data_IF_837827297993
#
_entry.id   IF_837827297993
#
_cell.length_a   1.000
_cell.length_b   1.000
_cell.length_c   1.000
_cell.angle_alpha   90.00
_cell.angle_beta   90.00
_cell.angle_gamma   90.00
#
_symmetry.space_group_name_H-M   'P 1'
#
loop_
_entity.id
_entity.type
_entity.pdbx_description
1 polymer ?
#
# COMPACT_ATOMS: atom_id res chain seq x y z
N UNK A 1 -22.26 5.35 2.80
CA UNK A 1 -22.20 6.89 2.67
C UNK A 1 -21.64 7.60 1.46
N UNK A 2 -22.29 6.45 0.39
CA UNK A 2 -22.63 7.67 -0.54
C UNK A 2 -23.77 8.56 -0.48
N UNK A 3 -24.77 8.79 0.20
CA UNK A 3 -25.49 9.91 0.58
C UNK A 3 -24.86 10.95 1.56
N UNK A 4 -23.28 11.20 1.74
CA UNK A 4 -22.99 11.89 2.62
C UNK A 4 -22.95 13.26 1.73
N UNK A 5 -22.86 13.47 0.68
CA UNK A 5 -21.95 14.52 -0.39
C UNK A 5 -20.74 15.32 -0.08
N UNK A 6 -21.50 16.40 -0.05
CA UNK A 6 -20.45 17.15 0.48
C UNK A 6 -19.50 17.18 1.84
N UNK A 7 -20.69 16.75 2.67
CA UNK A 7 -20.28 16.07 3.93
C UNK A 7 -19.52 15.09 4.18
N UNK A 8 -19.15 14.36 3.29
CA UNK A 8 -18.30 13.16 2.99
C UNK A 8 -16.45 13.67 4.07
N UNK A 9 -16.11 14.92 2.89
CA UNK A 9 -15.00 15.26 3.80
C UNK A 9 -14.63 15.69 5.33
N UNK A 10 -15.95 16.07 5.71
CA UNK A 10 -15.96 16.21 7.24
C UNK A 10 -15.96 14.84 8.10
N UNK A 11 -16.55 13.91 7.68
CA UNK A 11 -17.16 12.61 7.97
C UNK A 11 -15.64 11.69 7.82
N UNK A 12 -15.05 11.92 6.71
CA UNK A 12 -13.98 10.63 6.80
C UNK A 12 -12.61 11.05 7.62
N UNK A 13 -12.41 12.77 7.80
CA UNK A 13 -11.55 13.31 8.73
C UNK A 13 -11.98 13.19 10.64
N UNK A 14 -12.95 11.88 10.72
CA UNK A 14 -13.69 12.35 12.01
C UNK A 14 -13.33 11.00 12.41
N UNK A 15 -11.99 10.52 13.42
CA UNK A 15 -11.75 9.26 13.82
C UNK A 15 -12.88 8.37 14.83
N UNK A 16 -12.28 7.22 14.29
CA UNK A 16 -13.58 6.05 15.06
C UNK A 16 -12.45 5.41 15.67
N UNK A 17 -12.26 5.69 17.41
CA UNK A 17 -11.27 4.86 18.03
C UNK A 17 -11.89 3.78 18.42
N UNK A 18 -11.29 2.70 17.71
CA UNK A 18 -11.65 1.72 18.18
C UNK A 18 -10.91 0.31 17.76
N UNK A 19 -10.39 -0.63 18.06
CA UNK A 19 -9.44 -1.70 17.81
C UNK A 19 -10.52 -2.75 17.06
N UNK A 20 -11.68 -3.18 16.74
CA UNK A 20 -12.12 -3.58 15.98
C UNK A 20 -12.51 -2.88 14.72
N UNK A 21 -11.73 -3.20 13.47
CA UNK A 21 -12.43 -2.65 12.02
C UNK A 21 -13.82 -2.71 11.68
N UNK A 22 -14.26 -1.77 10.86
CA UNK A 22 -15.26 -2.28 10.32
C UNK A 22 -15.54 -3.37 9.33
N UNK A 23 -16.64 -4.32 8.91
CA UNK A 23 -16.69 -5.04 7.67
C UNK A 23 -17.17 -4.23 6.64
N UNK A 24 -16.21 -4.72 5.54
CA UNK A 24 -16.77 -3.86 4.10
C UNK A 24 -17.60 -4.37 2.96
N UNK A 25 -17.18 -5.67 3.27
CA UNK A 25 -17.59 -6.46 2.18
C UNK A 25 -18.57 -7.67 2.90
N UNK A 26 -19.56 -8.23 2.10
CA UNK A 26 -20.78 -8.96 3.34
C UNK A 26 -19.90 -10.64 2.54
N UNK A 27 -19.32 -10.68 1.12
CA UNK A 27 -18.65 -11.75 1.00
C UNK A 27 -17.13 -11.60 1.48
N UNK A 28 -17.03 -13.39 2.44
CA UNK A 28 -15.83 -13.81 3.09
C UNK A 28 -14.24 -13.07 2.12
N UNK A 29 -14.61 -13.54 0.44
CA UNK A 29 -13.43 -13.45 -0.39
C UNK A 29 -13.00 -12.29 -0.27
N UNK A 30 -14.27 -11.30 -0.60
CA UNK A 30 -13.96 -9.75 -1.11
C UNK A 30 -13.44 -8.99 0.51
N UNK A 31 -14.29 -9.30 1.68
CA UNK A 31 -13.52 -8.66 3.06
C UNK A 31 -12.42 -9.34 3.03
N UNK A 32 -11.84 -10.88 3.11
CA UNK A 32 -10.36 -11.20 2.60
C UNK A 32 -9.17 -10.15 2.28
N UNK A 33 -9.88 -9.64 0.91
CA UNK A 33 -8.94 -8.98 -0.05
C UNK A 33 -8.61 -7.16 0.51
N UNK A 34 -9.81 -7.18 1.82
CA UNK A 34 -9.00 -5.76 2.61
C UNK A 34 -8.68 -5.55 3.31
N UNK A 35 -7.56 -6.94 3.82
CA UNK A 35 -7.42 -7.61 5.32
C UNK A 35 -6.10 -8.15 4.70
N UNK A 36 -4.78 -6.60 5.37
CA UNK A 36 -3.61 -7.25 5.35
C UNK A 36 -2.80 -7.19 6.34
N UNK A 37 -2.40 -8.20 6.84
CA UNK A 37 -1.10 -7.59 7.88
C UNK A 37 -0.21 -7.38 7.97
N UNK A 38 0.79 -6.22 8.27
CA UNK A 38 2.12 -5.49 8.00
C UNK A 38 3.35 -6.63 7.82
N UNK A 39 2.92 -7.97 8.11
CA UNK A 39 4.26 -8.84 7.93
C UNK A 39 3.56 -9.14 6.69
N UNK A 40 2.84 -9.74 5.83
CA UNK A 40 2.37 -9.56 4.88
C UNK A 40 3.85 -9.01 3.89
N UNK A 41 4.22 -7.55 3.74
CA UNK A 41 4.69 -6.16 2.88
C UNK A 41 5.53 -7.02 2.72
N UNK A 42 6.62 -7.62 3.90
CA UNK A 42 7.85 -7.66 3.69
C UNK A 42 8.17 -8.98 2.91
N UNK A 43 7.17 -9.83 3.49
CA UNK A 43 6.96 -11.13 3.00
C UNK A 43 7.12 -11.51 1.24
N UNK A 44 6.12 -10.90 0.78
CA UNK A 44 5.58 -10.65 -1.01
C UNK A 44 6.88 -9.55 -1.02
N UNK A 45 7.10 -8.65 -1.13
CA UNK A 45 8.32 -7.76 -1.71
C UNK A 45 9.34 -7.91 -1.98
N UNK A 46 10.20 -8.44 -0.20
CA UNK A 46 11.26 -8.32 -0.45
C UNK A 46 12.17 -9.53 -1.20
N UNK A 47 11.34 -10.67 -1.67
CA UNK A 47 11.85 -11.93 -2.56
C UNK A 47 11.67 -11.09 -4.01
N UNK A 48 10.75 -10.51 -3.96
CA UNK A 48 10.63 -10.00 -5.66
C UNK A 48 11.69 -9.00 -5.74
N UNK A 49 12.12 -8.03 -4.50
CA UNK A 49 12.98 -7.22 -4.78
C UNK A 49 14.62 -7.85 -5.16
N UNK A 50 15.11 -9.12 -3.82
CA UNK A 50 15.78 -9.47 -4.35
C UNK A 50 16.61 -10.68 -5.75
N UNK A 51 15.12 -10.73 -6.03
CA UNK A 51 15.00 -11.63 -7.50
C UNK A 51 15.59 -10.56 -8.42
N UNK A 52 14.99 -9.78 -8.68
CA UNK A 52 14.77 -7.98 -9.89
C UNK A 52 16.65 -8.20 -9.49
N UNK A 53 17.13 -8.15 -8.73
CA UNK A 53 18.55 -7.01 -8.02
C UNK A 53 19.23 -8.73 -8.51
N UNK A 54 19.43 -9.44 -8.28
CA UNK A 54 19.50 -10.55 -8.84
C UNK A 54 19.77 -11.18 -10.14
N UNK A 55 18.61 -10.96 -10.54
CA UNK A 55 18.55 -10.76 -12.35
C UNK A 55 19.09 -9.77 -13.04
N UNK A 56 19.00 -8.78 -12.32
CA UNK A 56 19.68 -7.53 -13.04
C UNK A 56 21.33 -7.60 -13.22
N UNK A 57 21.81 -8.67 -12.37
CA UNK A 57 23.34 -8.92 -12.04
C UNK A 57 24.18 -9.85 -12.90
N UNK A 58 23.17 -10.67 -12.90
CA UNK A 58 23.18 -12.06 -13.79
C UNK A 58 23.10 -11.39 -15.07
N UNK A 59 22.50 -10.25 -15.47
CA UNK A 59 22.39 -9.86 -17.10
C UNK A 59 23.51 -8.73 -17.16
N UNK A 60 23.91 -8.63 -16.62
CA UNK A 60 25.35 -7.26 -16.90
C UNK A 60 25.23 -6.20 -15.85
N UNK A 61 24.47 -5.54 -15.13
CA UNK A 61 24.38 -5.08 -14.29
C UNK A 61 25.43 -5.11 -13.32
N UNK A 62 26.66 -4.26 -13.30
CA UNK A 62 27.46 -4.15 -12.22
C UNK A 62 27.01 -4.18 -10.92
N UNK A 63 27.59 -4.77 -9.81
CA UNK A 63 26.97 -4.36 -8.21
C UNK A 63 26.90 -2.72 -8.14
N UNK A 64 27.70 -2.16 -8.52
CA UNK A 64 27.67 -0.60 -7.81
C UNK A 64 26.34 0.14 -9.05
N UNK A 65 26.44 -0.22 -10.32
CA UNK A 65 25.09 0.20 -10.70
C UNK A 65 23.41 -0.47 -10.36
N UNK A 66 23.55 -1.45 -10.12
CA UNK A 66 22.69 -2.26 -9.38
C UNK A 66 22.33 -1.67 -7.61
N UNK A 67 23.42 -1.36 -6.98
CA UNK A 67 23.68 -0.28 -5.90
C UNK A 67 22.45 0.92 -6.20
N UNK A 68 23.23 1.86 -6.98
CA UNK A 68 22.85 2.96 -7.79
C UNK A 68 21.28 3.36 -7.93
N UNK A 69 20.58 2.02 -9.06
CA UNK A 69 19.52 1.93 -9.09
C UNK A 69 18.32 1.93 -8.18
N UNK A 70 18.92 0.99 -7.05
CA UNK A 70 17.64 0.67 -5.98
C UNK A 70 17.90 2.21 -5.04
N UNK A 71 19.26 2.75 -4.67
CA UNK A 71 19.10 4.00 -3.99
C UNK A 71 18.37 4.99 -4.82
N UNK A 72 18.38 4.95 -6.22
CA UNK A 72 17.59 6.27 -7.46
C UNK A 72 16.22 5.79 -7.11
N UNK A 73 16.09 4.42 -7.03
CA UNK A 73 14.36 3.83 -6.82
C UNK A 73 13.48 4.18 -5.54
N UNK A 74 14.34 4.08 -4.35
CA UNK A 74 13.84 4.48 -3.39
C UNK A 74 13.77 6.16 -3.14
N UNK A 75 14.74 7.22 -3.99
CA UNK A 75 14.30 8.66 -4.38
C UNK A 75 13.42 8.68 -4.66
N UNK A 76 13.02 8.22 -6.20
CA UNK A 76 12.09 8.10 -7.22
C UNK A 76 10.93 7.95 -6.18
N UNK A 77 10.60 6.62 -5.21
CA UNK A 77 9.35 6.57 -4.68
C UNK A 77 9.00 7.56 -3.54
N UNK A 78 10.18 7.92 -2.75
CA UNK A 78 9.99 9.47 -1.84
C UNK A 78 8.95 10.56 -2.61
N UNK A 79 9.37 10.89 -4.16
CA UNK A 79 8.99 11.85 -4.50
C UNK A 79 7.66 11.72 -5.04
N UNK A 80 7.40 10.13 -5.37
CA UNK A 80 6.13 9.76 -5.87
C UNK A 80 4.89 9.70 -3.96
N UNK A 81 5.71 9.47 -3.40
CA UNK A 81 4.77 8.79 -2.00
C UNK A 81 4.09 10.30 -1.64
N UNK A 82 4.72 11.81 -2.00
CA UNK A 82 4.54 12.84 -1.33
C UNK A 82 3.16 13.35 -2.46
N UNK A 83 3.36 12.62 -3.60
CA UNK A 83 1.98 12.86 -4.07
C UNK A 83 0.62 13.25 -3.41
N UNK A 84 -0.88 13.93 -4.22
CA UNK A 84 -2.13 13.81 -3.92
C UNK A 84 -2.99 12.22 -3.95
N UNK A 85 -2.43 11.74 -4.84
CA UNK A 85 -2.74 10.39 -5.11
C UNK A 85 -2.45 9.22 -3.50
N UNK A 86 -1.35 9.20 -3.04
CA UNK A 86 -1.16 8.84 -1.57
C UNK A 86 -2.44 9.22 -0.80
N UNK A 87 -2.95 10.24 -0.77
CA UNK A 87 -3.94 11.01 0.09
C UNK A 87 -5.41 10.17 -0.08
N UNK A 88 -5.45 10.25 -1.14
CA UNK A 88 -7.02 9.33 -2.18
C UNK A 88 -6.93 8.23 -1.37
N UNK A 89 -5.94 7.43 -1.33
CA UNK A 89 -6.23 5.98 -0.97
C UNK A 89 -6.04 5.69 0.84
N UNK A 90 -5.66 6.74 1.67
CA UNK A 90 -6.06 6.93 2.92
C UNK A 90 -6.95 7.13 3.58
N UNK A 91 -8.09 7.27 2.73
CA UNK A 91 -9.30 7.49 3.33
C UNK A 91 -9.98 6.58 4.85
N UNK A 92 -9.93 5.30 4.76
CA UNK A 92 -9.92 4.31 5.51
C UNK A 92 -9.07 4.61 6.71
N UNK A 93 -7.83 5.01 7.03
CA UNK A 93 -6.71 5.01 7.69
C UNK A 93 -7.20 6.09 8.91
N UNK A 94 -7.60 6.93 7.82
CA UNK A 94 -7.69 8.23 8.56
C UNK A 94 -9.18 8.35 9.16
N UNK A 95 -10.40 7.52 9.05
CA UNK A 95 -11.18 6.79 9.50
C UNK A 95 -11.11 5.92 10.24
N UNK A 96 -10.42 4.84 10.59
CA UNK A 96 -10.27 3.88 11.49
C UNK A 96 -8.92 3.48 11.84
N UNK A 97 -7.89 4.75 12.17
CA UNK A 97 -6.71 4.46 12.38
C UNK A 97 -6.25 3.93 13.73
N UNK A 98 -6.98 2.63 14.13
CA UNK A 98 -6.00 1.81 15.13
C UNK A 98 -6.45 0.04 14.07
N UNK A 99 -6.99 0.35 12.91
CA UNK A 99 -7.08 -1.28 12.35
C UNK A 99 -5.77 -1.34 11.69
N UNK A 100 -5.27 -2.15 12.10
CA UNK A 100 -3.92 -3.05 12.55
C UNK A 100 -4.01 -4.04 10.65
N UNK A 101 -4.85 -4.43 10.46
CA UNK A 101 -5.35 -4.92 8.86
C UNK A 101 -5.36 -4.14 7.87
N UNK A 102 -5.60 -2.91 7.82
CA UNK A 102 -6.29 -1.86 7.21
C UNK A 102 -4.99 -0.51 7.12
N UNK A 103 -3.73 -0.72 7.47
CA UNK A 103 -3.05 -0.49 7.86
C UNK A 103 -1.81 -0.24 6.62
N UNK A 104 -1.79 -1.06 5.45
CA UNK A 104 -1.02 -1.34 4.40
C UNK A 104 -1.69 -1.48 3.23
N UNK A 105 -1.01 -1.31 2.23
CA UNK A 105 -1.71 -1.46 1.09
C UNK A 105 -1.95 -3.11 0.73
N UNK A 106 -3.28 -3.53 0.35
CA UNK A 106 -3.07 -4.92 -0.12
C UNK A 106 -2.07 -5.25 -0.97
N UNK A 107 -1.22 -6.21 -1.31
CA UNK A 107 -0.24 -6.73 -2.36
C UNK A 107 -1.59 -7.17 -3.57
N UNK A 108 -2.05 -7.53 -3.53
CA UNK A 108 -2.80 -7.70 -5.22
C UNK A 108 -3.12 -6.45 -5.65
N UNK A 109 -3.78 -5.44 -4.63
CA UNK A 109 -4.14 -3.67 -5.44
C UNK A 109 -2.69 -2.88 -5.70
N UNK A 110 -1.77 -3.30 -4.95
CA UNK A 110 -0.47 -3.04 -5.24
C UNK A 110 -0.22 -3.65 -7.19
N UNK A 111 -0.03 -4.63 -7.11
CA UNK A 111 0.21 -5.31 -8.42
C UNK A 111 -0.63 -4.28 -9.36
N UNK A 112 -1.98 -4.37 -9.21
CA UNK A 112 -2.35 -4.32 -10.60
C UNK A 112 -2.16 -2.33 -10.63
N UNK A 113 -1.78 -2.07 -9.65
CA UNK A 113 -1.12 -0.36 -9.60
C UNK A 113 0.30 -0.35 -10.21
N UNK A 114 1.40 -1.20 -10.27
CA UNK A 114 2.34 -1.17 -10.51
C UNK A 114 2.45 -1.86 -12.28
N UNK A 115 1.56 -2.26 -12.75
CA UNK A 115 1.06 -2.47 -14.16
C UNK A 115 0.96 -1.38 -15.23
N UNK A 116 1.56 -1.68 -16.29
CA UNK A 116 2.11 -0.30 -16.97
C UNK A 116 0.31 -0.37 -17.52
#
# INVERSE_FOLDING_TARGET
VGHLGEAYEKWVHQPIVTKDGPRFFANEFCELLTRTKWWVIPLVWLPVVCWLVCISTQRGLTPTEAALAVVGGIFIWTLLEGNTFHYLLHGCHHKHPLDGLRLVFPPAATAILCAP
#
